data_IF_241150163100
#
_entry.id   IF_241150163100
#
_cell.length_a   1.000
_cell.length_b   1.000
_cell.length_c   1.000
_cell.angle_alpha   90.00
_cell.angle_beta   90.00
_cell.angle_gamma   90.00
#
_symmetry.space_group_name_H-M   'P 1'
#
loop_
_entity.id
_entity.type
_entity.pdbx_description
1 polymer ?
#
# COMPACT_ATOMS: atom_id res chain seq x y z
N UNK A 1 5.14 -15.94 -34.64
CA UNK A 1 4.58 -15.16 -33.56
C UNK A 1 5.44 -15.25 -32.02
N UNK A 2 5.49 -13.88 -31.89
CA UNK A 2 6.29 -13.37 -30.62
C UNK A 2 5.21 -12.85 -29.22
N UNK A 3 5.19 -14.12 -28.24
CA UNK A 3 4.44 -12.72 -27.31
C UNK A 3 4.74 -11.92 -26.85
N UNK A 4 4.29 -11.14 -27.00
CA UNK A 4 5.03 -9.30 -26.03
C UNK A 4 3.87 -10.06 -24.90
N UNK A 5 5.10 -10.06 -23.50
CA UNK A 5 4.97 -10.11 -22.40
C UNK A 5 4.30 -8.93 -22.50
N UNK A 6 2.90 -8.80 -21.59
CA UNK A 6 2.93 -7.25 -21.37
C UNK A 6 3.06 -7.50 -19.58
N UNK A 7 4.33 -6.27 -19.58
CA UNK A 7 4.83 -5.66 -18.28
C UNK A 7 3.37 -5.26 -17.24
N UNK A 8 3.48 -5.87 -16.36
CA UNK A 8 2.66 -6.08 -15.06
C UNK A 8 2.46 -4.09 -14.81
N UNK A 9 2.19 -3.43 -15.42
CA UNK A 9 2.70 -1.49 -14.67
C UNK A 9 1.72 -1.64 -13.47
N UNK A 10 2.16 -0.82 -12.73
CA UNK A 10 1.87 -0.48 -11.60
C UNK A 10 1.90 1.08 -11.56
N UNK A 11 0.93 1.68 -10.33
CA UNK A 11 0.38 3.43 -10.48
C UNK A 11 0.60 2.81 -8.69
N UNK A 12 0.96 3.92 -8.42
CA UNK A 12 0.87 5.09 -7.29
C UNK A 12 -0.45 5.20 -6.87
N UNK A 13 -1.17 4.63 -6.01
CA UNK A 13 -2.46 5.20 -5.45
C UNK A 13 -2.52 5.46 -4.22
N UNK A 14 -2.90 6.91 -3.80
CA UNK A 14 -2.77 7.55 -2.68
C UNK A 14 -4.74 7.07 -2.12
N UNK A 15 -4.73 7.02 -0.88
CA UNK A 15 -5.76 5.81 -0.11
C UNK A 15 -5.83 6.76 1.78
N UNK A 16 -6.96 6.93 1.16
CA UNK A 16 -7.30 6.85 3.00
C UNK A 16 -7.32 6.02 3.61
N UNK A 17 -6.62 6.18 4.92
CA UNK A 17 -5.98 5.27 6.02
C UNK A 17 -6.61 5.57 7.22
N UNK A 18 -7.53 4.51 8.13
CA UNK A 18 -7.73 4.70 9.15
C UNK A 18 -6.77 3.89 9.96
N UNK A 19 -6.68 4.85 10.84
CA UNK A 19 -5.24 4.21 11.65
C UNK A 19 -5.12 5.02 12.93
N UNK A 20 -4.52 3.73 14.42
CA UNK A 20 -4.61 4.25 15.74
C UNK A 20 -3.18 5.14 16.02
N UNK A 21 -2.93 6.04 16.58
CA UNK A 21 -1.67 6.09 17.68
C UNK A 21 -1.64 5.74 18.79
N UNK A 22 -0.98 5.10 19.17
CA UNK A 22 -0.64 4.42 20.81
C UNK A 22 -0.12 5.81 21.51
N UNK A 23 -0.12 5.52 22.90
CA UNK A 23 0.18 6.73 24.35
C UNK A 23 1.82 6.93 23.83
N UNK A 24 2.39 5.74 23.36
CA UNK A 24 3.86 6.48 23.02
C UNK A 24 4.06 6.71 21.40
N UNK A 25 3.15 7.09 20.66
CA UNK A 25 2.96 7.89 19.45
C UNK A 25 3.26 7.21 18.25
N UNK A 26 3.29 5.79 18.42
CA UNK A 26 3.37 4.68 17.47
C UNK A 26 1.95 4.86 16.32
N UNK A 27 2.45 5.03 15.17
CA UNK A 27 1.12 5.04 14.33
C UNK A 27 1.19 3.44 13.99
N UNK A 28 -0.16 2.98 14.04
CA UNK A 28 -0.90 1.86 13.55
C UNK A 28 -1.73 1.63 12.73
N UNK A 29 -1.40 1.59 11.62
CA UNK A 29 -2.54 1.66 10.32
C UNK A 29 -3.21 0.28 10.18
N UNK A 30 -4.24 0.50 10.40
CA UNK A 30 -5.70 -1.06 10.46
C UNK A 30 -6.81 -1.11 9.28
N UNK A 31 -7.08 0.85 8.19
CA UNK A 31 -7.86 0.14 7.59
C UNK A 31 -7.20 0.86 6.15
N UNK A 32 -7.29 0.39 5.17
CA UNK A 32 -7.22 1.28 3.45
C UNK A 32 -8.54 1.22 2.83
N UNK A 33 -8.68 2.46 2.85
CA UNK A 33 -10.25 2.52 1.38
C UNK A 33 -10.07 2.89 0.41
N UNK A 34 -10.31 2.26 -0.33
CA UNK A 34 -10.05 2.02 -1.64
C UNK A 34 -11.35 2.72 -2.37
N UNK A 35 -10.89 3.44 -3.56
CA UNK A 35 -11.91 4.23 -4.00
C UNK A 35 -13.07 4.11 -4.73
N UNK A 36 -13.23 2.37 -4.38
CA UNK A 36 -15.02 1.94 -5.34
C UNK A 36 -15.23 0.90 -3.87
N UNK A 37 -15.43 2.01 -2.68
CA UNK A 37 -15.56 1.81 -2.07
C UNK A 37 -15.19 0.20 -1.03
N UNK A 38 -14.27 -0.69 -1.62
CA UNK A 38 -14.17 -1.85 -0.90
C UNK A 38 -12.87 -1.14 0.21
N UNK A 39 -13.35 -1.90 1.65
CA UNK A 39 -11.98 -1.93 2.28
C UNK A 39 -11.37 -2.64 2.59
N UNK A 40 -10.31 -2.60 2.99
CA UNK A 40 -8.96 -3.42 3.44
C UNK A 40 -8.45 -3.49 4.79
N UNK A 41 -8.82 -4.48 5.36
CA UNK A 41 -8.35 -4.89 7.08
C UNK A 41 -7.21 -5.03 7.03
N UNK A 42 -6.44 -4.64 7.48
CA UNK A 42 -5.13 -4.84 8.54
C UNK A 42 -4.80 -5.82 9.55
N UNK A 43 -4.82 -7.15 9.19
CA UNK A 43 -4.92 -7.94 10.18
C UNK A 43 -3.54 -7.81 10.76
N UNK A 44 -2.47 -7.59 10.35
CA UNK A 44 -1.09 -7.35 11.18
C UNK A 44 -0.31 -6.26 10.47
N UNK A 45 0.94 -5.86 11.44
CA UNK A 45 2.14 -4.85 11.10
C UNK A 45 2.89 -5.87 11.29
N UNK A 46 3.83 -5.98 9.91
CA UNK A 46 4.89 -7.53 10.03
C UNK A 46 6.43 -6.58 10.48
N UNK A 47 6.23 -5.50 8.93
CA UNK A 47 7.10 -4.81 9.70
C UNK A 47 7.25 -2.81 9.27
N UNK A 48 8.73 -2.59 9.57
CA UNK A 48 8.69 -1.01 9.84
C UNK A 48 9.66 -0.43 9.55
N UNK A 49 9.85 -0.26 8.38
CA UNK A 49 10.92 1.23 7.96
C UNK A 49 10.78 2.04 7.10
N UNK A 50 11.85 2.93 6.74
CA UNK A 50 12.23 3.40 5.47
C UNK A 50 12.85 3.25 4.64
N UNK A 51 11.98 3.42 3.53
CA UNK A 51 12.09 2.84 2.13
C UNK A 51 11.32 3.62 0.99
N UNK A 52 11.62 3.46 -0.13
CA UNK A 52 10.98 3.53 -1.79
C UNK A 52 10.30 2.43 -1.61
N UNK A 53 9.48 2.60 -2.72
CA UNK A 53 8.80 1.86 -3.61
C UNK A 53 9.57 1.31 -4.98
N UNK A 54 9.49 0.40 -4.82
CA UNK A 54 10.45 -0.26 -6.19
C UNK A 54 9.89 0.00 -7.68
N UNK A 55 8.36 0.09 -7.36
CA UNK A 55 7.44 -0.19 -8.70
C UNK A 55 7.04 1.31 -9.41
N UNK A 56 6.65 2.11 -8.27
CA UNK A 56 6.28 3.48 -8.75
C UNK A 56 6.79 4.64 -8.15
N UNK A 57 8.07 4.57 -7.88
CA UNK A 57 8.87 5.50 -7.05
C UNK A 57 8.46 5.81 -5.92
N UNK A 58 8.69 6.93 -4.94
CA UNK A 58 8.25 7.76 -3.74
C UNK A 58 8.18 6.94 -2.39
N UNK A 59 8.73 7.47 -1.36
CA UNK A 59 9.45 6.60 0.04
C UNK A 59 8.88 8.22 0.91
N UNK A 60 9.33 6.96 2.03
CA UNK A 60 8.77 7.55 3.42
C UNK A 60 9.27 6.24 4.19
N UNK A 61 8.20 6.10 5.04
CA UNK A 61 7.70 5.02 6.12
C UNK A 61 7.13 3.74 5.34
N UNK A 62 7.42 2.66 4.98
CA UNK A 62 7.01 1.71 4.32
C UNK A 62 6.44 0.59 5.65
N UNK A 63 5.53 0.32 5.78
CA UNK A 63 4.71 -0.92 6.19
C UNK A 63 4.58 -2.18 5.49
N UNK A 64 5.07 -3.19 5.96
CA UNK A 64 4.51 -4.51 5.56
C UNK A 64 3.58 -4.87 6.21
N UNK A 65 2.42 -5.32 5.77
CA UNK A 65 0.95 -5.80 6.60
C UNK A 65 0.60 -6.70 5.94
N UNK A 66 -0.19 -7.53 6.61
CA UNK A 66 -0.71 -8.68 6.29
C UNK A 66 -2.46 -8.32 6.18
N UNK A 67 -2.80 -8.60 5.06
CA UNK A 67 -4.23 -8.25 5.05
C UNK A 67 -4.89 -10.02 4.04
N UNK A 68 -5.80 -10.42 4.70
CA UNK A 68 -6.33 -11.55 3.85
C UNK A 68 -5.43 -12.77 3.95
N UNK A 69 -4.12 -12.85 5.13
CA UNK A 69 -3.37 -13.44 4.82
C UNK A 69 -2.51 -13.46 3.78
N UNK A 70 -2.37 -12.53 3.37
CA UNK A 70 -1.17 -12.05 2.08
C UNK A 70 -0.32 -10.72 2.99
N UNK A 71 0.99 -10.61 2.55
CA UNK A 71 1.75 -9.55 2.76
C UNK A 71 1.42 -8.98 1.76
N UNK A 72 1.58 -7.53 1.80
CA UNK A 72 1.36 -6.37 1.11
C UNK A 72 1.94 -4.80 1.48
N UNK A 73 2.42 -3.90 0.50
CA UNK A 73 2.94 -2.78 0.94
C UNK A 73 1.84 -1.91 0.95
N UNK A 74 2.31 -0.75 2.25
CA UNK A 74 1.96 0.50 2.54
C UNK A 74 2.65 1.55 2.71
N UNK A 75 2.70 2.44 2.37
CA UNK A 75 3.56 3.81 2.60
C UNK A 75 3.47 4.76 2.63
N UNK A 76 3.58 5.66 3.75
CA UNK A 76 3.72 7.01 4.31
C UNK A 76 4.57 7.93 4.11
N UNK A 77 4.42 8.68 3.15
CA UNK A 77 4.87 9.91 2.37
C UNK A 77 4.60 11.16 2.73
N UNK A 78 5.23 11.72 3.67
CA UNK A 78 4.67 13.00 4.38
C UNK A 78 3.56 12.95 4.71
N UNK A 79 2.60 13.59 4.58
CA UNK A 79 1.35 12.97 5.45
C UNK A 79 0.55 12.51 4.63
N UNK A 80 0.45 11.79 3.89
CA UNK A 80 -0.11 11.14 2.41
C UNK A 80 0.22 9.49 2.43
N UNK A 81 -0.64 8.93 2.62
CA UNK A 81 -0.86 7.24 2.35
C UNK A 81 -0.73 6.77 0.93
N UNK A 82 -0.11 5.81 0.30
CA UNK A 82 -0.19 5.27 -0.84
C UNK A 82 0.32 3.52 -0.78
N UNK A 83 -0.24 2.90 -1.66
CA UNK A 83 0.14 1.75 -1.86
C UNK A 83 0.11 1.32 -3.42
N UNK A 84 0.98 0.45 -3.87
CA UNK A 84 1.36 0.04 -5.67
C UNK A 84 0.02 -0.97 -5.94
N UNK A 85 -0.55 -0.15 -6.58
CA UNK A 85 -1.66 -0.52 -7.33
C UNK A 85 -1.55 -1.03 -8.88
N UNK A 86 -1.87 -2.53 -9.16
CA UNK A 86 -2.35 -2.51 -10.62
C UNK A 86 -2.84 -1.78 -11.53
N UNK A 87 -1.95 -1.62 -12.83
CA UNK A 87 -3.32 -1.00 -13.44
C UNK A 87 -3.67 -2.12 -14.24
N UNK A 88 -5.70 -2.00 -13.82
CA UNK A 88 -6.25 -2.71 -14.48
C UNK A 88 -6.35 -2.21 -16.21
N UNK A 89 -5.28 -2.74 -17.12
CA UNK A 89 -5.62 -2.57 -18.49
C UNK A 89 -6.93 -3.47 -18.68
N UNK A 90 -7.76 -2.94 -18.75
CA UNK A 90 -9.70 -3.35 -18.83
C UNK A 90 -10.08 -2.63 -19.80
N UNK A 91 -9.59 -2.63 -21.57
CA UNK A 91 -10.30 -2.06 -22.49
C UNK A 91 -11.13 -2.98 -23.28
#
# INVERSE_FOLDING_TARGET
MRKTEMATQYRKAYVPVTLDVDKEGAILPRLIWWDNGVIFQIDQILYKCRATSKKVGGGGIRYTVQIRGKESFLFHEGDKWFVEAKEDNCS
#
